data_IF_662132367955
#
_entry.id   IF_662132367955
#
_cell.length_a   1.000
_cell.length_b   1.000
_cell.length_c   1.000
_cell.angle_alpha   90.00
_cell.angle_beta   90.00
_cell.angle_gamma   90.00
#
_symmetry.space_group_name_H-M   'P 1'
#
loop_
_entity.id
_entity.type
_entity.pdbx_description
1 polymer ?
#
# COMPACT_ATOMS: atom_id res chain seq x y z
N UNK A 1 10.70 -2.68 9.15
CA UNK A 1 10.11 -1.65 8.03
C UNK A 1 8.67 -1.64 7.32
N UNK A 2 8.46 -0.90 7.56
CA UNK A 2 6.54 -0.58 7.19
C UNK A 2 6.69 -1.10 5.50
N UNK A 3 5.78 -1.25 5.11
CA UNK A 3 5.17 -1.76 3.90
C UNK A 3 5.54 -0.81 2.61
N UNK A 4 5.40 0.42 3.35
CA UNK A 4 6.38 1.68 1.98
C UNK A 4 7.79 1.60 2.28
N UNK A 5 8.12 1.28 2.93
CA UNK A 5 9.73 0.85 3.06
C UNK A 5 10.06 -0.22 2.19
N UNK A 6 9.34 -1.84 2.48
CA UNK A 6 9.35 -2.96 2.02
C UNK A 6 9.22 -2.54 0.25
N UNK A 7 8.44 -1.53 -0.09
CA UNK A 7 7.88 -1.50 -1.41
C UNK A 7 9.07 -0.25 -2.20
N UNK A 8 9.44 0.84 -1.44
CA UNK A 8 10.57 1.61 -2.06
C UNK A 8 12.06 0.51 -2.15
N UNK A 9 12.11 -0.72 -1.53
CA UNK A 9 13.39 -1.80 -1.60
C UNK A 9 13.53 -2.41 -2.37
N UNK A 10 12.26 -3.34 -2.56
CA UNK A 10 11.95 -3.74 -3.01
C UNK A 10 11.86 -3.93 -4.54
N UNK A 11 11.20 -2.67 -5.02
CA UNK A 11 10.69 -2.01 -6.01
C UNK A 11 9.17 -3.21 -6.20
N UNK A 12 8.71 -4.05 -5.73
CA UNK A 12 7.52 -4.96 -5.57
C UNK A 12 6.58 -4.09 -5.31
N UNK A 13 5.86 -4.50 -6.51
CA UNK A 13 3.76 -3.68 -5.66
C UNK A 13 3.26 -4.60 -4.75
N UNK A 14 2.51 -4.25 -3.69
CA UNK A 14 1.93 -4.58 -2.89
C UNK A 14 0.44 -4.30 -2.20
N UNK A 15 -0.48 -5.55 -2.82
CA UNK A 15 -1.82 -4.87 -2.06
C UNK A 15 -2.35 -5.98 -1.37
N UNK A 16 -3.13 -5.55 -0.51
CA UNK A 16 -3.40 -5.88 1.26
C UNK A 16 -4.76 -5.96 0.85
N UNK A 17 -5.97 -7.05 1.77
CA UNK A 17 -6.53 -7.02 1.52
C UNK A 17 -7.34 -6.51 2.97
N UNK A 18 -6.13 -6.95 3.89
CA UNK A 18 -6.45 -6.53 5.32
C UNK A 18 -5.79 -6.51 5.66
N UNK A 19 -5.19 -4.92 6.00
CA UNK A 19 -4.34 -4.31 6.33
C UNK A 19 -4.01 -4.88 8.20
N UNK A 20 -5.14 -5.36 8.99
CA UNK A 20 -4.43 -5.88 10.09
C UNK A 20 -3.69 -6.84 10.19
N UNK A 21 -3.97 -7.80 8.56
CA UNK A 21 -3.46 -8.86 8.74
C UNK A 21 -1.88 -9.23 8.32
N UNK A 22 -1.53 -7.98 8.10
CA UNK A 22 0.31 -7.78 7.26
C UNK A 22 0.70 -7.34 8.90
N UNK A 23 1.76 -7.80 8.55
CA UNK A 23 2.77 -8.26 9.97
C UNK A 23 3.77 -6.48 9.62
N UNK A 24 3.50 -6.32 8.17
CA UNK A 24 4.28 -5.29 8.06
C UNK A 24 3.92 -4.06 8.38
N UNK A 25 2.12 -3.89 8.53
CA UNK A 25 1.66 -2.50 8.71
C UNK A 25 2.00 -2.33 9.94
N UNK A 26 1.64 -0.55 10.28
CA UNK A 26 1.97 -0.01 11.77
C UNK A 26 0.71 0.22 12.05
N UNK A 27 -0.06 -0.56 12.79
CA UNK A 27 -1.24 0.14 13.28
C UNK A 27 -1.71 0.80 14.38
N UNK A 28 -0.07 1.10 14.98
CA UNK A 28 -0.24 2.73 16.10
C UNK A 28 -0.50 3.99 15.33
N UNK A 29 -0.17 4.38 14.17
CA UNK A 29 -0.86 4.98 12.79
C UNK A 29 -2.06 5.37 13.36
N UNK A 30 -3.05 4.19 12.94
CA UNK A 30 -4.42 3.93 12.91
C UNK A 30 -5.17 4.46 14.58
N UNK A 31 -4.94 4.18 15.15
CA UNK A 31 -4.75 4.44 16.46
C UNK A 31 -5.10 5.65 17.30
N UNK A 32 -3.76 6.42 16.78
CA UNK A 32 -3.52 7.84 17.19
C UNK A 32 -4.27 8.40 16.58
N UNK A 33 -4.57 8.43 15.29
CA UNK A 33 -5.31 9.07 14.39
C UNK A 33 -6.99 9.11 14.53
N UNK A 34 -7.28 7.61 14.33
CA UNK A 34 -8.76 7.15 14.95
C UNK A 34 -8.99 6.76 13.48
N UNK A 35 -8.35 6.90 12.54
CA UNK A 35 -8.70 6.29 11.66
C UNK A 35 -8.42 4.55 11.22
N UNK A 36 -8.64 4.12 10.73
CA UNK A 36 -8.66 2.33 10.00
C UNK A 36 -8.87 1.78 9.03
N UNK A 37 -7.25 1.44 8.68
CA UNK A 37 -7.22 1.31 7.06
C UNK A 37 -7.44 -0.51 7.05
N UNK A 38 -8.25 -0.60 6.28
CA UNK A 38 -9.16 -1.84 5.92
C UNK A 38 -8.01 -2.47 4.77
N UNK A 39 -7.95 -1.93 3.91
CA UNK A 39 -7.09 -2.47 2.61
C UNK A 39 -6.24 -1.30 2.29
N UNK A 40 -5.00 -1.67 1.55
CA UNK A 40 -4.17 -0.73 0.97
C UNK A 40 -3.40 -1.18 -0.16
N UNK A 41 -2.71 -0.32 -1.05
CA UNK A 41 -2.15 -0.40 -2.85
C UNK A 41 -1.28 -0.01 -2.36
N UNK A 42 0.12 -0.32 -2.91
CA UNK A 42 1.15 0.43 -2.59
C UNK A 42 2.20 0.00 -3.87
N UNK A 43 2.86 1.12 -5.09
CA UNK A 43 3.17 1.09 -6.04
C UNK A 43 4.39 2.05 -5.94
N UNK A 44 5.60 1.51 -6.50
CA UNK A 44 7.11 2.27 -6.48
C UNK A 44 6.49 3.07 -7.36
N UNK A 45 6.91 4.24 -7.40
CA UNK A 45 7.76 5.05 -8.92
C UNK A 45 8.78 5.30 -9.24
N UNK A 46 8.99 5.18 -10.36
CA UNK A 46 10.44 4.37 -11.03
C UNK A 46 10.52 5.78 -12.03
N UNK A 47 11.62 6.25 -11.88
CA UNK A 47 12.37 7.19 -12.95
C UNK A 47 12.75 6.29 -13.90
N UNK A 48 13.05 7.15 -14.88
CA UNK A 48 13.72 6.35 -16.20
C UNK A 48 14.91 5.34 -16.28
N UNK A 49 15.46 5.87 -15.18
CA UNK A 49 17.02 5.37 -15.13
C UNK A 49 16.51 3.85 -14.73
N UNK A 50 15.04 3.50 -13.72
CA UNK A 50 14.70 2.88 -12.91
C UNK A 50 15.20 2.93 -11.28
N UNK A 51 15.16 4.15 -10.72
CA UNK A 51 15.76 4.09 -9.72
C UNK A 51 14.30 4.43 -9.36
N UNK A 52 13.95 4.07 -7.86
CA UNK A 52 12.74 4.46 -7.15
C UNK A 52 13.01 5.53 -6.79
N UNK A 53 11.51 6.90 -6.82
CA UNK A 53 11.69 8.07 -6.25
C UNK A 53 10.83 8.06 -5.58
N UNK A 54 9.97 7.34 -5.64
CA UNK A 54 8.62 7.47 -4.05
C UNK A 54 7.98 6.51 -4.65
N UNK A 55 6.73 6.31 -3.34
CA UNK A 55 6.16 5.10 -3.21
C UNK A 55 4.59 5.49 -3.06
N UNK A 56 3.48 5.26 -4.06
CA UNK A 56 1.80 6.00 -4.33
C UNK A 56 1.88 4.60 -3.08
N UNK A 57 0.49 5.28 -2.89
CA UNK A 57 -0.31 4.29 -1.83
C UNK A 57 -2.54 5.00 -1.72
N UNK A 58 -2.56 4.04 -1.89
CA UNK A 58 -4.42 4.40 -1.42
C UNK A 58 -4.87 3.61 -0.51
N UNK A 59 -5.13 3.75 -0.36
CA UNK A 59 -6.56 3.28 1.17
C UNK A 59 -7.29 2.90 1.21
N UNK A 60 -8.18 2.16 2.08
CA UNK A 60 -9.43 1.85 1.67
C UNK A 60 -10.38 2.61 0.38
N UNK A 61 -10.19 1.29 -0.79
CA UNK A 61 -10.97 1.37 -1.93
C UNK A 61 -12.77 1.74 -1.49
N UNK A 62 -13.10 2.57 -2.21
CA UNK A 62 -14.57 3.24 -2.02
C UNK A 62 -15.75 2.61 -2.57
N UNK A 63 -15.26 1.43 -3.33
CA UNK A 63 -16.33 0.98 -4.11
C UNK A 63 -17.21 -0.46 -3.02
N UNK A 64 -18.17 -1.21 -3.99
CA UNK A 64 -18.82 -2.14 -3.39
C UNK A 64 -17.61 -3.30 -2.57
N UNK A 65 -16.61 -3.54 -4.28
CA UNK A 65 -15.30 -4.30 -3.79
C UNK A 65 -14.69 -3.96 -2.42
N UNK A 66 -14.76 -4.44 -1.16
CA UNK A 66 -14.01 -3.57 0.16
C UNK A 66 -12.21 -3.68 -0.13
N UNK A 67 -11.28 -4.37 -1.21
CA UNK A 67 -9.85 -4.42 -1.60
C UNK A 67 -9.61 -3.82 -3.02
N UNK A 68 -8.80 -3.89 -2.84
CA UNK A 68 -8.03 -3.31 -4.82
C UNK A 68 -7.96 -5.23 -5.18
N UNK A 69 -8.12 -4.99 -6.72
CA UNK A 69 -8.36 -6.19 -7.42
C UNK A 69 -6.89 -5.84 -9.01
N UNK A 70 -6.51 -6.83 -9.61
CA UNK A 70 -5.33 -6.59 -10.27
C UNK A 70 -5.63 -5.87 -11.22
N UNK A 71 -7.10 -5.51 -11.36
CA UNK A 71 -7.21 -4.03 -12.48
C UNK A 71 -6.97 -2.53 -11.47
N UNK A 72 -6.82 -2.78 -10.33
CA UNK A 72 -6.57 -1.52 -9.79
C UNK A 72 -4.59 -1.69 -9.72
N UNK A 73 -3.98 -2.92 -9.98
CA UNK A 73 -2.62 -2.79 -9.68
C UNK A 73 -1.97 -2.71 -11.64
N UNK A 74 -2.67 -2.74 -12.26
CA UNK A 74 -2.35 -2.44 -13.81
C UNK A 74 -2.53 -0.99 -14.19
N UNK A 75 -1.86 -0.42 -13.97
CA UNK A 75 -1.74 0.98 -14.71
C UNK A 75 -1.11 0.70 -16.25
#
# INVERSE_FOLDING_TARGET
TGIIGHVAKTKESVNIANAYQDSRFNKEIDIKTGYHTKSMICQPIVNARGDVIGVAECVNKLSEESCFTEKDEKV
#
